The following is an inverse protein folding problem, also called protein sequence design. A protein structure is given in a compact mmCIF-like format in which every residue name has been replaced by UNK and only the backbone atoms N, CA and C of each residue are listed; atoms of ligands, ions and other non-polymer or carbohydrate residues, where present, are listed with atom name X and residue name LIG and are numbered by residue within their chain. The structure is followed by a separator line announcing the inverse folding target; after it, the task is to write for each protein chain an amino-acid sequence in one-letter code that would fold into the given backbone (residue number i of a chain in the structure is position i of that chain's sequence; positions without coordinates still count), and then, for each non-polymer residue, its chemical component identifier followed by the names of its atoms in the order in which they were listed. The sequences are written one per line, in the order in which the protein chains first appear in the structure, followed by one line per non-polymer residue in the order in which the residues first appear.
data_IF_786223539719
#
_entry.id   IF_786223539719
#
_cell.length_a   1.000
_cell.length_b   1.000
_cell.length_c   1.000
_cell.angle_alpha   90.00
_cell.angle_beta   90.00
_cell.angle_gamma   90.00
#
_symmetry.space_group_name_H-M   'P 1'
#
loop_
_entity.id
_entity.type
_entity.pdbx_description
1 polymer ?
#
# COMPACT_ATOMS: atom_id res chain seq x y z
N UNK A 1 -44.49 -9.99 4.93
CA UNK A 1 -43.40 -11.18 4.84
C UNK A 1 -42.48 -10.17 4.93
N UNK A 2 -41.97 -10.74 5.81
CA UNK A 2 -40.82 -10.01 6.42
C UNK A 2 -39.45 -10.15 6.07
N UNK A 3 -39.28 -9.15 5.03
CA UNK A 3 -37.51 -9.30 3.99
C UNK A 3 -36.60 -9.44 5.27
N UNK A 4 -35.95 -10.78 4.98
CA UNK A 4 -34.90 -10.77 5.83
C UNK A 4 -34.22 -10.10 5.42
N UNK A 5 -34.03 -8.99 6.17
CA UNK A 5 -32.35 -8.75 5.72
C UNK A 5 -31.09 -9.68 5.51
N UNK A 6 -30.52 -9.70 4.24
CA UNK A 6 -29.15 -10.14 4.45
C UNK A 6 -28.01 -9.56 5.10
N UNK A 7 -28.04 -10.59 6.17
CA UNK A 7 -26.90 -10.07 6.88
C UNK A 7 -25.64 -10.80 6.34
N UNK A 8 -24.83 -9.65 5.95
CA UNK A 8 -23.84 -10.24 4.88
C UNK A 8 -22.75 -9.85 5.98
N UNK A 9 -22.32 -10.97 6.57
CA UNK A 9 -20.91 -11.32 7.04
C UNK A 9 -19.69 -11.03 6.74
N UNK A 10 -19.20 -9.64 6.67
CA UNK A 10 -18.12 -9.60 6.63
C UNK A 10 -16.58 -9.91 7.93
N UNK A 11 -15.82 -9.82 7.43
CA UNK A 11 -14.52 -10.19 8.16
C UNK A 11 -14.08 -8.67 8.45
N UNK A 12 -13.17 -8.64 9.60
CA UNK A 12 -12.26 -7.17 9.50
C UNK A 12 -10.85 -7.74 10.34
N UNK A 13 -10.03 -7.13 9.88
CA UNK A 13 -8.81 -7.39 9.95
C UNK A 13 -8.43 -5.96 10.50
N UNK A 14 -7.92 -5.46 11.90
CA UNK A 14 -7.46 -4.24 12.17
C UNK A 14 -5.93 -4.14 12.63
N UNK A 15 -5.23 -3.42 12.40
CA UNK A 15 -3.65 -3.61 13.60
C UNK A 15 -3.03 -2.00 13.32
N UNK A 16 -1.90 -2.40 13.33
CA UNK A 16 -0.87 -0.77 13.75
C UNK A 16 0.20 -1.65 13.78
N UNK A 17 0.97 -0.69 12.57
CA UNK A 17 2.28 -0.98 12.00
C UNK A 17 3.04 0.54 12.36
N UNK A 18 4.13 -0.37 13.29
CA UNK A 18 5.11 1.07 13.58
C UNK A 18 6.93 0.76 12.48
N UNK A 19 6.82 2.54 12.33
CA UNK A 19 7.83 2.77 11.08
C UNK A 19 9.27 2.79 12.35
N UNK A 20 10.14 2.52 12.27
CA UNK A 20 11.40 2.91 12.86
C UNK A 20 12.73 2.70 12.24
N UNK A 21 13.76 3.59 12.28
CA UNK A 21 14.45 3.91 11.84
C UNK A 21 15.89 3.16 11.87
N UNK A 22 16.46 2.61 10.76
CA UNK A 22 17.62 1.80 10.68
C UNK A 22 19.07 2.48 11.01
N UNK A 23 18.59 4.00 10.76
CA UNK A 23 19.91 4.77 10.42
C UNK A 23 21.08 4.26 11.73
N UNK A 24 22.12 4.24 11.86
CA UNK A 24 23.17 4.14 12.76
C UNK A 24 22.88 5.27 13.60
N UNK A 25 22.65 6.40 14.08
CA UNK A 25 22.00 7.83 14.52
C UNK A 25 21.30 7.72 15.87
N UNK A 26 20.08 6.77 14.81
CA UNK A 26 18.58 6.55 15.23
C UNK A 26 18.35 5.82 14.96
N UNK A 27 19.04 4.63 15.16
CA UNK A 27 18.57 3.02 15.57
C UNK A 27 17.49 2.52 16.43
N UNK A 28 16.15 2.30 15.90
CA UNK A 28 15.16 1.91 17.23
C UNK A 28 14.67 3.20 17.08
N UNK A 29 14.64 4.29 16.99
CA UNK A 29 14.01 5.54 16.91
C UNK A 29 12.62 5.47 16.29
N UNK A 30 11.17 6.00 16.87
CA UNK A 30 10.20 5.44 16.31
C UNK A 30 9.66 7.20 15.19
N UNK A 31 9.33 6.43 14.18
CA UNK A 31 9.62 7.21 12.67
C UNK A 31 7.80 7.53 12.53
N UNK A 32 7.18 6.83 12.75
CA UNK A 32 5.62 6.98 12.24
C UNK A 32 5.25 5.81 12.35
N UNK A 33 3.81 5.64 12.33
CA UNK A 33 2.69 4.67 12.52
C UNK A 33 1.72 4.75 11.50
N UNK A 34 1.20 3.56 11.13
CA UNK A 34 -0.20 3.40 10.69
C UNK A 34 -1.22 2.53 11.39
N UNK A 35 -2.25 3.25 11.38
CA UNK A 35 -3.62 2.28 11.76
C UNK A 35 -4.16 2.23 10.52
N UNK A 36 -4.97 0.82 10.65
CA UNK A 36 -5.92 0.38 9.47
C UNK A 36 -6.78 -0.26 10.09
N UNK A 37 -7.74 -0.81 8.93
CA UNK A 37 -9.08 -1.39 8.94
C UNK A 37 -9.21 -2.58 7.84
N UNK A 38 -8.77 -3.77 7.56
CA UNK A 38 -9.09 -4.32 6.25
C UNK A 38 -10.84 -4.79 6.66
N UNK A 39 -11.48 -4.69 5.73
CA UNK A 39 -12.72 -5.65 5.49
C UNK A 39 -12.54 -6.62 4.17
N UNK A 40 -13.11 -7.61 4.68
CA UNK A 40 -13.06 -8.66 3.19
C UNK A 40 -14.74 -9.03 3.50
N UNK A 41 -15.36 -8.64 1.98
CA UNK A 41 -16.70 -9.42 1.74
C UNK A 41 -17.35 -10.40 1.36
N UNK A 42 -18.62 -10.69 1.94
CA UNK A 42 -18.91 -12.44 0.95
C UNK A 42 -18.61 -12.39 0.00
N UNK A 43 -18.60 -11.39 -0.66
CA UNK A 43 -18.47 -12.08 -2.13
C UNK A 43 -17.28 -11.71 -2.82
N UNK A 44 -15.91 -11.41 -1.96
CA UNK A 44 -14.98 -11.42 -1.90
C UNK A 44 -14.18 -10.31 -2.69
N UNK A 45 -14.72 -9.26 -2.58
CA UNK A 45 -14.03 -7.83 -2.08
C UNK A 45 -13.73 -7.63 -1.12
N UNK A 46 -12.58 -6.49 -1.26
CA UNK A 46 -12.24 -6.04 0.16
C UNK A 46 -11.99 -4.38 0.02
N UNK A 47 -11.62 -4.10 1.23
CA UNK A 47 -11.21 -2.33 1.74
C UNK A 47 -10.50 -2.11 2.59
N UNK A 48 -9.88 -1.37 2.15
CA UNK A 48 -8.93 -0.61 3.30
C UNK A 48 -8.88 0.57 3.73
N UNK A 49 -9.41 0.98 4.98
CA UNK A 49 -8.92 2.18 5.66
C UNK A 49 -7.86 2.28 6.50
N UNK A 50 -6.78 3.37 6.22
CA UNK A 50 -5.70 3.49 6.84
C UNK A 50 -5.45 4.74 7.11
N UNK A 51 -4.96 4.79 8.44
CA UNK A 51 -4.23 6.32 8.72
C UNK A 51 -2.48 6.39 9.06
N UNK A 52 -2.01 6.96 7.98
CA UNK A 52 -0.52 7.01 8.45
C UNK A 52 0.36 8.37 8.73
N UNK A 53 1.20 7.99 9.60
CA UNK A 53 2.08 9.23 10.51
C UNK A 53 3.56 8.95 9.54
N UNK A 54 4.25 10.11 9.17
CA UNK A 54 5.34 9.84 9.57
C UNK A 54 6.08 10.82 10.03
N UNK A 55 6.84 10.63 11.11
CA UNK A 55 7.32 11.77 12.33
C UNK A 55 8.72 12.80 11.32
N UNK A 56 8.98 12.56 10.27
CA UNK A 56 10.00 12.83 9.87
C UNK A 56 9.99 14.02 9.13
N UNK A 57 10.62 15.22 9.68
CA UNK A 57 10.19 16.51 9.27
C UNK A 57 10.60 17.12 8.20
N UNK A 58 9.20 17.87 7.20
CA UNK A 58 8.04 18.12 7.10
C UNK A 58 7.03 16.79 8.16
N UNK A 59 6.53 16.22 8.66
CA UNK A 59 5.34 15.26 8.79
C UNK A 59 4.75 15.05 7.87
N UNK A 60 4.41 14.10 7.43
CA UNK A 60 3.33 13.53 6.38
C UNK A 60 2.29 12.95 7.39
N UNK A 61 0.81 13.33 7.32
CA UNK A 61 -0.28 12.46 7.79
C UNK A 61 -0.77 12.13 6.35
N UNK A 62 -1.46 11.04 6.14
CA UNK A 62 -2.57 10.37 5.07
C UNK A 62 -3.71 9.90 5.74
N UNK A 63 -4.82 10.09 5.39
CA UNK A 63 -5.66 8.86 5.34
C UNK A 63 -5.83 8.70 3.73
N UNK A 64 -6.41 7.57 4.18
CA UNK A 64 -6.95 6.64 2.78
C UNK A 64 -8.25 5.59 3.00
N UNK A 65 -8.91 5.30 1.79
CA UNK A 65 -9.76 4.51 1.84
C UNK A 65 -9.74 3.62 0.49
N UNK A 66 -9.07 2.34 0.11
CA UNK A 66 -9.27 1.90 -1.33
C UNK A 66 -9.94 0.37 -1.07
N UNK A 67 -10.40 0.14 -1.94
CA UNK A 67 -10.88 -0.97 -2.65
C UNK A 67 -11.04 -1.87 -3.80
N UNK A 68 -10.89 -2.96 -3.49
CA UNK A 68 -10.63 -4.26 -4.55
C UNK A 68 -11.76 -5.03 -5.09
N UNK A 69 -12.07 -5.47 -6.34
CA UNK A 69 -13.03 -6.74 -6.15
C UNK A 69 -13.04 -7.90 -5.88
N UNK A 70 -13.50 -8.87 -5.94
CA UNK A 70 -13.42 -10.46 -6.07
C UNK A 70 -11.98 -10.68 -6.56
N UNK A 71 -11.85 -10.16 -7.75
CA UNK A 71 -10.33 -10.54 -8.28
C UNK A 71 -9.37 -9.61 -7.53
N UNK A 72 -9.31 -8.70 -6.95
CA UNK A 72 -8.15 -8.06 -6.46
C UNK A 72 -8.15 -6.85 -7.13
N UNK A 73 -8.90 -7.02 -8.10
CA UNK A 73 -8.47 -5.53 -8.91
C UNK A 73 -8.79 -3.99 -8.35
N UNK A 74 -8.23 -3.41 -8.49
CA UNK A 74 -8.36 -1.85 -8.06
C UNK A 74 -9.78 -1.35 -8.81
N UNK A 75 -11.25 -0.59 -7.47
CA UNK A 75 -12.18 -0.42 -7.86
C UNK A 75 -12.38 1.00 -7.28
N UNK A 76 -12.00 1.88 -6.77
CA UNK A 76 -11.56 2.91 -6.43
C UNK A 76 -10.24 3.67 -5.20
N UNK A 77 -9.91 4.40 -5.10
CA UNK A 77 -9.34 5.03 -3.78
C UNK A 77 -9.49 6.23 -3.56
N UNK A 78 -9.85 6.41 -2.17
CA UNK A 78 -10.00 8.03 -1.34
C UNK A 78 -8.52 8.26 -1.08
N UNK A 79 -7.62 9.78 -0.83
CA UNK A 79 -6.62 10.14 -0.73
C UNK A 79 -6.31 11.18 0.20
N UNK A 80 -6.49 11.72 1.19
CA UNK A 80 -5.98 12.68 1.87
C UNK A 80 -5.03 13.13 2.41
N UNK A 81 -4.07 14.39 2.18
CA UNK A 81 -2.93 14.16 2.68
C UNK A 81 -2.53 15.52 3.27
N UNK A 82 -1.64 15.80 4.39
CA UNK A 82 -1.14 16.86 5.11
C UNK A 82 0.28 16.62 4.82
N UNK A 83 0.67 17.64 5.05
CA UNK A 83 1.96 17.63 4.94
C UNK A 83 2.67 19.07 6.17
N UNK A 84 3.40 18.96 7.12
CA UNK A 84 3.65 19.73 8.12
C UNK A 84 2.83 20.51 9.16
N UNK A 85 1.45 20.12 9.23
CA UNK A 85 0.28 20.80 9.61
C UNK A 85 -0.47 21.45 8.49
N UNK A 86 -0.47 21.26 7.37
CA UNK A 86 -1.03 21.85 6.42
C UNK A 86 -1.43 20.53 5.63
N UNK A 87 -2.93 21.34 5.04
CA UNK A 87 -3.82 20.16 4.32
C UNK A 87 -3.00 20.43 2.68
N UNK A 88 -2.57 19.10 2.15
CA UNK A 88 -1.95 19.65 0.73
C UNK A 88 -3.10 19.27 -0.23
N UNK A 89 -3.32 18.31 -0.25
CA UNK A 89 -4.39 18.16 -1.10
C UNK A 89 -5.35 16.67 -0.73
N UNK A 90 -6.60 16.35 -1.51
CA UNK A 90 -7.80 15.62 -1.30
C UNK A 90 -7.91 15.00 -2.73
N UNK A 91 -7.88 13.76 -2.87
CA UNK A 91 -8.59 12.96 -4.27
C UNK A 91 -9.29 11.95 -4.45
N UNK A 92 -10.02 11.95 -5.21
CA UNK A 92 -10.42 10.48 -5.24
C UNK A 92 -9.99 10.40 -6.92
N UNK A 93 -9.48 8.66 -6.76
CA UNK A 93 -9.71 7.49 -7.71
C UNK A 93 -10.52 6.39 -8.12
N UNK A 94 -10.79 6.85 -9.48
CA UNK A 94 -11.71 5.60 -10.64
C UNK A 94 -10.62 4.40 -10.92
N UNK A 95 -11.28 3.20 -10.64
CA UNK A 95 -10.71 2.50 -11.68
C UNK A 95 -11.65 1.75 -12.81
N UNK A 96 -11.31 1.92 -14.31
CA UNK A 96 -12.16 1.19 -14.96
C UNK A 96 -11.25 0.22 -15.83
N UNK A 97 -12.22 -0.54 -16.86
CA UNK A 97 -11.44 -2.12 -17.24
C UNK A 97 -10.24 -0.98 -18.26
N UNK A 98 -10.83 0.30 -18.99
CA UNK A 98 -9.92 1.08 -20.24
C UNK A 98 -9.54 2.11 -19.90
N UNK A 99 -9.57 2.40 -18.37
CA UNK A 99 -8.93 4.04 -18.14
C UNK A 99 -9.09 3.97 -16.84
N UNK A 100 -8.45 4.62 -16.00
CA UNK A 100 -8.42 5.14 -14.76
C UNK A 100 -8.31 7.15 -14.54
N UNK A 101 -8.75 7.54 -13.49
CA UNK A 101 -9.38 8.57 -13.38
C UNK A 101 -9.10 9.29 -11.91
N UNK A 102 -8.67 10.61 -12.58
CA UNK A 102 -8.47 11.06 -10.99
C UNK A 102 -8.85 12.77 -10.88
N UNK A 103 -10.28 12.93 -9.79
CA UNK A 103 -10.48 14.18 -9.61
C UNK A 103 -9.79 14.32 -8.01
N UNK A 104 -8.74 15.71 -7.78
CA UNK A 104 -8.59 16.22 -6.66
C UNK A 104 -8.64 17.47 -6.48
N UNK A 105 -7.82 17.76 -5.32
CA UNK A 105 -7.53 19.26 -4.91
C UNK A 105 -6.81 19.44 -4.18
N UNK A 106 -5.72 20.22 -4.68
CA UNK A 106 -4.01 19.92 -4.41
C UNK A 106 -3.89 21.34 -3.79
N UNK A 107 -3.07 22.13 -2.83
CA UNK A 107 -2.29 23.36 -2.17
C UNK A 107 -1.49 23.64 -3.73
N UNK A 108 -1.02 23.49 -4.42
CA UNK A 108 -0.49 23.25 -4.84
C UNK A 108 -0.68 23.97 -6.42
N UNK A 109 -1.90 22.76 -7.06
CA UNK A 109 -2.08 22.93 -8.02
C UNK A 109 -3.57 23.70 -8.62
N UNK A 110 -4.08 23.72 -7.22
CA UNK A 110 -6.05 23.77 -7.08
C UNK A 110 -6.82 22.20 -7.39
N UNK A 111 -7.25 22.57 -8.47
CA UNK A 111 -8.32 21.40 -9.46
C UNK A 111 -7.64 20.88 -10.41
N UNK A 112 -7.39 19.32 -9.96
CA UNK A 112 -6.83 18.57 -10.81
C UNK A 112 -7.55 17.43 -10.99
N UNK A 113 -7.77 17.19 -12.78
CA UNK A 113 -9.02 15.85 -12.77
C UNK A 113 -7.89 15.64 -14.24
N UNK A 114 -7.33 14.39 -14.00
CA UNK A 114 -6.23 13.74 -14.76
C UNK A 114 -7.30 11.97 -14.99
N UNK A 115 -7.34 11.75 -16.31
CA UNK A 115 -7.50 10.53 -17.17
C UNK A 115 -6.29 9.80 -18.23
N UNK A 116 -6.51 8.78 -17.20
CA UNK A 116 -5.06 7.71 -18.34
C UNK A 116 -5.47 6.45 -18.89
N UNK A 117 -5.98 6.38 -20.18
CA UNK A 117 -6.37 5.28 -20.69
C UNK A 117 -5.13 3.76 -20.08
N UNK A 118 -5.61 2.62 -20.33
CA UNK A 118 -4.91 1.77 -20.00
C UNK A 118 -5.57 0.66 -21.58
N UNK A 119 -3.92 0.04 -21.57
CA UNK A 119 -4.26 -1.45 -22.48
C UNK A 119 -4.86 -2.61 -21.99
N UNK A 120 -4.84 -2.64 -20.27
CA UNK A 120 -5.69 -3.51 -19.40
C UNK A 120 -6.21 -2.99 -18.77
N UNK A 121 -7.10 -3.68 -18.18
CA UNK A 121 -7.67 -3.13 -16.76
C UNK A 121 -6.31 -3.53 -15.64
N UNK A 122 -6.09 -2.44 -14.76
CA UNK A 122 -5.39 -2.33 -13.89
C UNK A 122 -5.02 -3.17 -12.90
N UNK A 123 -4.09 -3.93 -12.72
CA UNK A 123 -3.84 -4.90 -11.78
C UNK A 123 -3.53 -4.51 -10.37
N UNK A 124 -2.99 -3.77 -9.92
CA UNK A 124 -3.04 -2.76 -8.97
C UNK A 124 -2.49 -1.25 -8.89
N UNK A 125 -2.62 -0.40 -7.56
CA UNK A 125 -2.14 0.71 -7.76
C UNK A 125 -2.07 0.52 -6.28
N UNK A 126 -0.99 1.61 -5.88
CA UNK A 126 -0.10 2.16 -4.72
C UNK A 126 -0.76 3.53 -4.26
N UNK A 127 -1.26 3.32 -2.85
CA UNK A 127 -1.68 4.52 -2.35
C UNK A 127 -1.09 4.55 -0.93
N UNK A 128 0.44 4.60 -0.58
CA UNK A 128 0.88 4.70 0.03
C UNK A 128 0.93 4.55 1.50
N UNK A 129 -0.57 3.56 1.80
CA UNK A 129 -0.32 2.67 3.10
C UNK A 129 0.28 1.22 3.29
N UNK A 130 1.57 1.34 3.90
CA UNK A 130 1.82 0.32 4.20
C UNK A 130 1.08 -1.52 4.48
N UNK A 131 0.27 -1.28 5.03
CA UNK A 131 -0.52 -2.37 4.66
C UNK A 131 -1.11 -2.56 3.43
N UNK A 132 -1.36 -2.12 3.06
CA UNK A 132 -2.18 -2.40 0.88
C UNK A 132 -0.50 -2.74 0.50
N UNK A 133 0.70 -2.21 0.53
CA UNK A 133 1.64 -2.66 -0.02
C UNK A 133 2.25 -4.41 -0.45
N UNK A 134 1.85 -5.56 0.68
CA UNK A 134 1.46 -6.36 0.38
C UNK A 134 0.54 -6.75 -0.70
N UNK A 135 -0.44 -6.46 -0.90
CA UNK A 135 -1.61 -6.89 -1.89
C UNK A 135 -0.87 -6.44 -3.28
N UNK A 136 0.09 -5.68 -3.91
CA UNK A 136 1.15 -6.23 -5.04
C UNK A 136 1.48 -7.30 -5.49
N UNK A 137 2.18 -8.22 -4.14
CA UNK A 137 2.68 -9.39 -4.20
C UNK A 137 1.94 -10.53 -4.98
N UNK A 138 0.67 -10.79 -4.53
CA UNK A 138 0.22 -11.94 -5.38
C UNK A 138 0.44 -11.72 -6.60
N UNK A 139 0.40 -10.44 -6.99
CA UNK A 139 1.12 -10.66 -8.82
C UNK A 139 2.25 -11.55 -9.44
N UNK A 140 3.14 -11.67 -8.47
CA UNK A 140 4.18 -12.25 -9.10
C UNK A 140 4.53 -14.00 -8.29
N UNK A 141 4.64 -15.05 -9.22
CA UNK A 141 4.87 -16.39 -9.23
C UNK A 141 5.85 -16.87 -8.78
N UNK A 142 5.16 -17.03 -7.34
CA UNK A 142 6.48 -18.18 -6.05
C UNK A 142 6.98 -19.23 -6.84
N UNK A 143 6.30 -19.83 -7.69
CA UNK A 143 7.16 -21.01 -8.51
C UNK A 143 8.65 -20.60 -9.32
N UNK A 144 8.74 -19.53 -8.76
CA UNK A 144 10.36 -18.70 -9.79
C UNK A 144 11.35 -17.92 -8.37
N UNK A 145 10.99 -18.65 -7.35
CA UNK A 145 12.13 -17.97 -6.13
C UNK A 145 13.76 -17.71 -7.01
N UNK A 146 14.17 -16.02 -6.39
CA UNK A 146 15.08 -15.82 -6.98
C UNK A 146 15.06 -15.08 -8.28
N UNK A 147 13.98 -14.82 -9.08
CA UNK A 147 13.98 -14.44 -10.10
C UNK A 147 13.08 -13.11 -10.10
N UNK A 148 14.01 -11.98 -11.00
CA UNK A 148 13.08 -10.81 -10.86
C UNK A 148 12.34 -11.04 -11.75
N UNK A 149 10.59 -10.43 -11.74
CA UNK A 149 9.42 -10.56 -12.54
C UNK A 149 9.27 -8.91 -12.65
N UNK A 150 8.66 -8.79 -13.86
CA UNK A 150 8.27 -7.71 -14.12
C UNK A 150 6.95 -6.82 -14.18
N UNK A 151 6.31 -6.29 -13.60
CA UNK A 151 4.89 -5.73 -13.51
C UNK A 151 5.05 -3.96 -14.46
N UNK A 152 4.49 -4.20 -15.83
CA UNK A 152 5.10 -3.29 -16.86
C UNK A 152 4.36 -1.79 -16.07
N UNK A 153 2.96 -2.22 -15.47
CA UNK A 153 2.16 -0.62 -15.12
C UNK A 153 1.81 -1.53 -14.35
N UNK A 154 1.99 0.00 -13.30
CA UNK A 154 1.65 0.14 -11.72
C UNK A 154 1.06 1.32 -11.93
N UNK A 155 0.27 2.15 -11.40
CA UNK A 155 -0.62 3.28 -10.73
C UNK A 155 -0.43 4.17 -9.19
N UNK A 156 0.04 5.03 -9.13
CA UNK A 156 0.43 5.41 -7.87
C UNK A 156 -0.61 6.68 -7.69
N UNK A 157 -0.85 7.11 -6.14
CA UNK A 157 -1.42 8.03 -5.97
C UNK A 157 -0.69 9.66 -5.70
N UNK A 158 0.72 9.18 -5.99
CA UNK A 158 1.71 10.15 -5.61
C UNK A 158 2.78 9.57 -6.65
N UNK A 159 3.60 10.20 -6.94
CA UNK A 159 5.30 9.64 -7.72
C UNK A 159 6.34 10.54 -6.56
N UNK A 160 6.10 10.64 -5.52
CA UNK A 160 6.55 10.68 -3.34
C UNK A 160 6.46 9.44 -3.72
N UNK A 161 7.84 9.07 -2.96
CA UNK A 161 8.00 7.27 -1.98
C UNK A 161 7.72 7.72 -0.54
N UNK A 162 7.00 9.23 -0.22
CA UNK A 162 6.34 9.09 0.92
C UNK A 162 5.10 9.44 0.58
N UNK A 163 4.85 9.45 -0.50
CA UNK A 163 3.26 10.36 -0.64
C UNK A 163 2.99 11.43 -0.53
N UNK A 164 3.98 12.31 -0.35
CA UNK A 164 3.88 13.70 0.29
C UNK A 164 3.30 14.82 -0.79
N UNK A 165 3.15 14.42 -1.82
CA UNK A 165 2.48 15.23 -3.38
C UNK A 165 1.21 14.86 -3.91
N UNK A 166 0.19 15.33 -4.12
CA UNK A 166 -0.60 15.19 -4.97
C UNK A 166 -2.10 15.07 -4.07
N UNK A 167 -2.95 14.23 -4.49
CA UNK A 167 -3.07 13.28 -4.98
C UNK A 167 -3.27 13.46 -6.43
N UNK A 168 -2.64 12.55 -7.03
CA UNK A 168 -2.76 12.86 -8.51
C UNK A 168 -2.32 11.49 -8.89
N UNK A 169 -2.87 10.69 -10.51
CA UNK A 169 -2.65 9.68 -11.16
C UNK A 169 -0.75 9.89 -11.70
N UNK A 170 -0.05 8.92 -11.24
CA UNK A 170 1.57 8.47 -11.50
C UNK A 170 1.68 7.21 -12.12
N UNK A 171 2.65 6.91 -13.24
CA UNK A 171 2.28 5.54 -13.59
C UNK A 171 3.87 5.11 -13.59
N UNK A 172 4.34 3.76 -12.95
CA UNK A 172 5.50 3.05 -13.17
C UNK A 172 5.38 2.01 -13.83
N UNK A 173 6.54 1.07 -13.74
CA UNK A 173 6.97 -0.72 -13.50
C UNK A 173 7.14 -0.70 -12.22
N UNK A 174 7.31 -1.58 -11.57
CA UNK A 174 7.37 -2.82 -10.72
C UNK A 174 8.42 -4.22 -10.90
N UNK A 175 9.48 -4.13 -10.32
CA UNK A 175 10.55 -5.20 -10.55
C UNK A 175 10.65 -6.12 -9.09
N UNK A 176 10.01 -7.26 -9.17
CA UNK A 176 10.10 -7.86 -7.88
C UNK A 176 10.32 -9.86 -7.75
N UNK A 177 11.23 -9.73 -6.99
CA UNK A 177 11.41 -11.01 -6.67
C UNK A 177 10.95 -11.57 -5.77
N UNK A 178 9.94 -12.74 -5.85
CA UNK A 178 10.15 -13.50 -4.59
C UNK A 178 11.31 -13.99 -4.13
N UNK A 179 11.63 -14.51 -2.97
CA UNK A 179 12.64 -14.71 -1.71
C UNK A 179 12.55 -15.99 -1.14
N UNK A 180 11.16 -16.35 -0.77
CA UNK A 180 10.82 -17.46 -0.33
C UNK A 180 10.18 -17.74 0.72
N UNK A 181 9.71 -18.84 1.46
CA UNK A 181 8.91 -18.88 2.63
C UNK A 181 9.04 -19.03 3.77
N UNK A 182 9.08 -18.49 4.54
CA UNK A 182 9.66 -18.70 6.23
C UNK A 182 8.53 -18.55 7.46
N UNK A 183 8.52 -18.71 8.50
CA UNK A 183 8.35 -18.63 9.62
C UNK A 183 9.12 -17.01 10.66
N UNK A 184 8.22 -15.98 10.53
CA UNK A 184 8.98 -14.89 11.35
C UNK A 184 7.88 -14.59 12.49
N UNK A 185 8.68 -13.28 13.74
CA UNK A 185 7.96 -13.21 14.43
C UNK A 185 7.79 -11.61 14.58
N UNK A 186 6.89 -11.17 14.61
CA UNK A 186 6.31 -9.47 14.95
C UNK A 186 5.85 -9.05 16.10
N UNK A 187 5.53 -7.96 16.32
CA UNK A 187 4.77 -7.52 17.71
C UNK A 187 3.39 -8.05 18.20
N UNK A 188 2.76 -8.38 16.44
CA UNK A 188 1.44 -8.91 16.43
C UNK A 188 1.42 -10.36 16.47
N UNK A 189 2.73 -11.16 16.51
CA UNK A 189 2.86 -12.55 16.88
C UNK A 189 3.46 -13.40 15.88
N UNK A 190 3.57 -14.84 15.67
CA UNK A 190 4.06 -15.47 15.01
C UNK A 190 3.41 -15.62 13.85
N UNK A 191 4.18 -16.03 12.89
CA UNK A 191 2.70 -15.93 11.33
C UNK A 191 4.27 -16.73 10.70
N UNK A 192 3.99 -17.86 9.63
CA UNK A 192 4.35 -18.12 8.14
C UNK A 192 3.93 -17.05 7.28
N UNK A 193 5.24 -16.50 6.73
CA UNK A 193 5.58 -15.74 5.84
C UNK A 193 5.76 -16.00 4.48
N UNK A 194 5.17 -14.70 3.60
CA UNK A 194 5.83 -14.92 2.25
C UNK A 194 7.04 -14.14 2.23
N UNK A 195 8.13 -14.23 1.62
CA UNK A 195 9.31 -12.67 1.34
C UNK A 195 9.37 -12.52 0.18
N UNK A 196 9.44 -11.21 0.28
CA UNK A 196 9.35 -10.81 -1.13
C UNK A 196 10.07 -9.34 -1.25
N UNK A 197 10.95 -9.11 -2.24
CA UNK A 197 12.07 -7.76 -2.36
C UNK A 197 11.16 -6.86 -3.78
N UNK A 198 11.12 -6.15 -3.42
CA UNK A 198 10.53 -4.97 -4.27
C UNK A 198 12.29 -4.39 -4.84
N UNK A 199 12.54 -4.77 -6.10
CA UNK A 199 13.77 -4.81 -6.45
C UNK A 199 14.44 -3.22 -6.81
N UNK A 200 13.08 -2.92 -7.71
CA UNK A 200 13.33 -1.27 -8.33
C UNK A 200 11.66 -0.66 -8.73
N UNK A 201 11.89 0.16 -9.33
CA UNK A 201 10.62 1.12 -9.93
C UNK A 201 10.67 1.89 -10.57
N UNK A 202 10.86 1.65 -11.71
CA UNK A 202 11.59 2.19 -13.31
C UNK A 202 10.49 3.62 -13.11
N UNK A 203 10.41 4.52 -13.44
CA UNK A 203 9.84 5.83 -13.80
C UNK A 203 9.21 6.57 -12.24
N UNK A 204 9.62 6.22 -11.17
CA UNK A 204 9.57 6.55 -10.05
C UNK A 204 10.84 8.39 -10.55
N UNK A 205 10.75 9.50 -10.18
CA UNK A 205 11.45 10.86 -10.54
C UNK A 205 12.98 10.51 -9.69
N UNK A 206 12.46 9.49 -7.92
CA UNK A 206 13.56 8.94 -7.03
C UNK A 206 13.89 7.91 -7.09
N UNK A 207 14.29 7.37 -7.45
CA UNK A 207 14.71 5.63 -7.28
C UNK A 207 14.85 5.38 -6.05
N UNK A 208 13.75 4.33 -5.95
CA UNK A 208 13.09 3.43 -4.39
C UNK A 208 14.40 2.70 -4.65
N UNK A 209 15.20 2.55 -3.32
CA UNK A 209 16.21 1.67 -2.58
C UNK A 209 15.42 0.20 -2.10
N UNK A 210 15.88 -0.86 -2.83
CA UNK A 210 15.46 -1.94 -2.59
C UNK A 210 14.19 -2.34 -1.19
N UNK A 211 13.69 -2.78 -1.18
CA UNK A 211 12.41 -3.07 -0.02
C UNK A 211 11.85 -4.43 0.24
N UNK A 212 12.22 -4.97 0.97
CA UNK A 212 12.05 -6.03 1.78
C UNK A 212 10.80 -6.10 2.22
N UNK A 213 9.36 -6.94 1.99
CA UNK A 213 8.48 -7.04 2.34
C UNK A 213 8.40 -8.86 2.78
N UNK A 214 7.76 -8.69 4.06
CA UNK A 214 6.87 -10.23 4.53
C UNK A 214 5.50 -10.06 4.57
N UNK A 215 4.31 -10.99 4.46
CA UNK A 215 3.06 -10.79 4.02
C UNK A 215 2.97 -11.81 4.56
N UNK A 216 1.64 -12.19 5.01
CA UNK A 216 1.22 -13.63 5.98
C UNK A 216 1.12 -15.05 4.24
N UNK A 217 0.96 -16.07 4.54
CA UNK A 217 1.13 -16.96 3.70
C UNK A 217 -0.18 -17.50 3.42
N UNK A 218 -1.42 -17.48 4.55
CA UNK A 218 -2.68 -17.84 4.23
C UNK A 218 -3.31 -17.18 3.28
N UNK A 219 -3.09 -16.71 2.13
CA UNK A 219 -3.43 -15.74 0.90
C UNK A 219 -4.41 -14.48 1.33
N UNK A 220 -4.23 -14.35 2.27
CA UNK A 220 -5.06 -12.73 2.11
C UNK A 220 -3.69 -11.60 1.97
N UNK A 221 -2.94 -12.14 2.26
CA UNK A 221 -1.65 -11.05 1.71
C UNK A 221 -1.15 -10.04 2.69
N UNK A 222 -1.73 -10.32 4.01
CA UNK A 222 -1.17 -9.07 5.35
C UNK A 222 0.03 -8.75 5.52
N UNK A 223 0.33 -7.63 5.31
CA UNK A 223 1.66 -6.88 5.78
C UNK A 223 1.94 -7.60 7.21
N UNK A 224 3.03 -7.73 7.33
CA UNK A 224 3.76 -8.16 8.66
C UNK A 224 5.05 -7.29 8.86
N UNK A 225 5.87 -7.42 8.17
CA UNK A 225 7.12 -6.78 8.14
C UNK A 225 7.88 -6.27 6.99
N UNK A 226 8.41 -5.19 6.99
CA UNK A 226 9.07 -4.81 5.74
C UNK A 226 10.49 -4.08 5.94
N UNK A 227 11.15 -3.86 5.43
CA UNK A 227 12.86 -3.09 5.65
C UNK A 227 13.05 -2.60 4.40
N UNK A 228 13.37 -1.14 4.19
CA UNK A 228 13.90 -0.18 3.05
C UNK A 228 15.36 0.17 3.23
N UNK A 229 16.10 -0.33 2.62
CA UNK A 229 17.56 0.14 2.31
C UNK A 229 18.05 1.16 2.17
N UNK A 230 19.15 1.28 1.81
CA UNK A 230 19.92 2.82 1.25
C UNK A 230 19.95 3.84 1.90
N UNK A 231 19.42 5.39 1.34
CA UNK A 231 18.81 6.21 2.07
C UNK A 231 18.07 6.21 2.98
N UNK A 232 17.21 5.28 2.87
CA UNK A 232 15.70 5.76 3.75
C UNK A 232 16.37 4.70 4.98
N UNK A 233 16.77 3.77 5.08
CA UNK A 233 16.88 2.86 6.23
C UNK A 233 16.02 2.78 7.25
N UNK A 234 14.62 2.46 6.74
CA UNK A 234 13.28 2.35 7.74
C UNK A 234 13.13 0.83 7.62
N UNK A 235 12.43 0.71 8.72
CA UNK A 235 11.94 -0.72 9.22
C UNK A 235 10.40 -0.87 9.41
N UNK A 236 9.42 -1.23 9.29
CA UNK A 236 7.87 -1.67 9.19
C UNK A 236 7.65 -2.92 9.92
N UNK A 237 6.67 -2.65 10.90
CA UNK A 237 6.56 -3.76 11.42
C UNK A 237 5.04 -3.74 12.20
N UNK A 238 4.53 -4.90 11.93
CA UNK A 238 2.74 -5.41 12.66
C UNK A 238 3.43 -5.39 14.16
N UNK A 239 2.31 -4.40 14.95
CA UNK A 239 2.36 -4.49 16.34
C UNK A 239 1.07 -5.50 16.71
N UNK A 240 0.14 -4.95 16.00
CA UNK A 240 -1.45 -5.80 16.88
C UNK A 240 -1.75 -5.90 15.79
N UNK A 241 -2.38 -7.01 15.92
CA UNK A 241 -3.48 -7.54 14.98
C UNK A 241 -4.74 -8.27 15.49
N UNK A 242 -5.60 -7.37 14.87
CA UNK A 242 -6.80 -8.30 15.98
C UNK A 242 -8.08 -8.84 14.68
N UNK A 243 -8.17 -10.05 14.63
CA UNK A 243 -9.30 -10.62 13.36
C UNK A 243 -10.49 -10.95 13.63
#
# INVERSE_FOLDING_TARGET
MSASLLQLDHQNARGTILYTSRKPERMGQERGREYFIISMHADGSRSCSAHCEIDDRPAVMRDIVYSLDAEWRPTDCYVRLSVGDRFMGSGWFRFHPHYAECESWTALEGRVSQRMDLQKPLKTFQNHAIACDAWHLRLFDRGRPGEIQSLEQMLLSSPDHRGATGPMLFSIGLHVKYVGEEAIEVGAGRFDAFHFQFVSAPGLPQEHPPYDIWCTADGEFLFLKGGVAGYMQTHYELMELRR
#
